data_IF_599312205997
#
_entry.id   IF_599312205997
#
_cell.length_a   1.000
_cell.length_b   1.000
_cell.length_c   1.000
_cell.angle_alpha   90.00
_cell.angle_beta   90.00
_cell.angle_gamma   90.00
#
_symmetry.space_group_name_H-M   'P 1'
#
loop_
_entity.id
_entity.type
_entity.pdbx_description
1 polymer ?
#
# COMPACT_ATOMS: atom_id res chain seq x y z
N UNK A 1 -3.23 6.21 -22.78
CA UNK A 1 -4.27 6.23 -24.04
C UNK A 1 -4.08 7.58 -24.33
N UNK A 2 -4.04 8.17 -25.20
CA UNK A 2 -3.90 9.89 -25.52
C UNK A 2 -5.44 10.58 -25.51
N UNK A 3 -5.51 11.52 -25.39
CA UNK A 3 -6.87 12.34 -24.98
C UNK A 3 -7.41 12.60 -26.34
N UNK A 4 -6.15 12.62 -27.33
CA UNK A 4 -6.69 12.76 -28.46
C UNK A 4 -8.00 12.63 -29.65
N UNK A 5 -8.81 11.46 -29.07
CA UNK A 5 -9.45 10.92 -29.75
C UNK A 5 -11.31 11.00 -29.01
N UNK A 6 -11.31 11.90 -28.28
CA UNK A 6 -12.24 11.88 -26.90
C UNK A 6 -13.20 13.22 -27.42
N UNK A 7 -14.26 13.17 -27.47
CA UNK A 7 -14.88 14.38 -27.48
C UNK A 7 -15.43 14.65 -26.00
N UNK A 8 -15.11 14.03 -24.63
CA UNK A 8 -15.65 14.69 -23.50
C UNK A 8 -14.84 13.94 -22.57
N UNK A 9 -14.32 14.50 -21.90
CA UNK A 9 -13.75 13.95 -20.71
C UNK A 9 -13.85 14.43 -18.92
N UNK A 10 -13.75 13.85 -18.14
CA UNK A 10 -14.29 14.23 -16.89
C UNK A 10 -13.24 14.88 -15.69
N UNK A 11 -12.96 15.42 -14.71
CA UNK A 11 -12.06 16.69 -14.58
C UNK A 11 -11.01 15.67 -13.64
N UNK A 12 -11.93 14.37 -12.95
CA UNK A 12 -11.22 13.34 -11.92
C UNK A 12 -10.23 12.65 -13.05
N UNK A 13 -10.83 11.74 -14.15
CA UNK A 13 -10.09 11.37 -15.43
C UNK A 13 -8.48 12.23 -15.98
N UNK A 14 -8.99 13.56 -15.83
CA UNK A 14 -7.66 14.69 -15.94
C UNK A 14 -6.78 14.37 -15.32
N UNK A 15 -7.47 14.36 -13.84
CA UNK A 15 -6.43 14.31 -12.95
C UNK A 15 -5.79 12.89 -12.82
N UNK A 16 -6.55 12.05 -12.85
CA UNK A 16 -5.37 10.71 -13.06
C UNK A 16 -4.42 10.69 -14.57
N UNK A 17 -4.63 11.41 -15.52
CA UNK A 17 -3.79 11.54 -16.90
C UNK A 17 -2.92 12.86 -16.48
N UNK A 18 -3.19 13.35 -15.88
CA UNK A 18 -2.15 14.79 -16.01
C UNK A 18 -1.98 15.65 -14.82
N UNK A 19 -2.33 14.73 -13.30
CA UNK A 19 -2.49 15.53 -12.26
C UNK A 19 -2.31 16.98 -11.98
N UNK A 20 -3.50 17.20 -13.03
CA UNK A 20 -3.88 18.61 -12.58
C UNK A 20 -5.40 19.03 -11.84
N UNK A 21 -5.05 19.74 -10.99
CA UNK A 21 -6.00 19.72 -9.41
C UNK A 21 -5.52 19.38 -8.11
N UNK A 22 -4.28 18.11 -8.37
CA UNK A 22 -3.76 17.76 -7.04
C UNK A 22 -2.96 18.43 -6.19
N UNK A 23 -2.57 20.24 -6.48
CA UNK A 23 -2.11 20.66 -5.89
C UNK A 23 -2.74 21.47 -4.53
N UNK A 24 -2.35 22.48 -3.59
CA UNK A 24 -2.43 22.87 -2.75
C UNK A 24 -4.03 23.90 -2.91
N UNK A 25 -4.28 24.04 -4.30
CA UNK A 25 -4.94 25.14 -4.57
C UNK A 25 -6.38 24.23 -5.06
N UNK A 26 -6.31 22.88 -4.86
CA UNK A 26 -7.06 22.05 -4.91
C UNK A 26 -8.10 22.19 -6.52
N UNK A 27 -7.02 22.59 -7.42
CA UNK A 27 -7.40 22.62 -9.08
C UNK A 27 -8.01 24.21 -9.22
N UNK A 28 -8.06 24.71 -8.25
CA UNK A 28 -8.68 26.33 -8.42
C UNK A 28 -8.27 26.94 -9.69
N UNK A 29 -6.91 26.99 -9.63
CA UNK A 29 -6.51 27.60 -10.85
C UNK A 29 -5.92 27.23 -12.31
N UNK A 30 -5.64 25.36 -12.35
CA UNK A 30 -5.37 24.62 -13.26
C UNK A 30 -6.60 23.99 -13.94
N UNK A 31 -7.70 23.65 -13.35
CA UNK A 31 -9.25 22.74 -13.59
C UNK A 31 -9.24 24.26 -14.41
N UNK A 32 -9.69 25.36 -14.40
CA UNK A 32 -10.11 26.55 -15.76
C UNK A 32 -9.33 26.55 -16.73
N UNK A 33 -8.42 26.82 -16.32
CA UNK A 33 -7.22 27.12 -17.54
C UNK A 33 -7.14 25.89 -18.35
N UNK A 34 -7.67 24.20 -18.14
CA UNK A 34 -7.23 23.17 -19.13
C UNK A 34 -8.53 23.34 -19.71
N UNK A 35 -9.62 23.49 -18.55
CA UNK A 35 -11.21 23.27 -19.52
C UNK A 35 -11.20 24.46 -20.81
N UNK A 36 -10.33 25.37 -20.31
CA UNK A 36 -10.29 26.39 -22.02
C UNK A 36 -9.73 26.07 -23.09
N UNK A 37 -8.35 25.07 -22.50
CA UNK A 37 -7.22 24.65 -23.55
C UNK A 37 -8.29 23.57 -24.33
N UNK A 38 -8.87 22.62 -23.63
CA UNK A 38 -9.51 21.22 -24.15
C UNK A 38 -10.71 21.61 -24.65
N UNK A 39 -11.29 22.81 -24.59
CA UNK A 39 -12.65 23.08 -25.16
C UNK A 39 -11.97 24.09 -26.48
N UNK A 40 -11.13 24.20 -26.76
CA UNK A 40 -10.54 24.98 -28.02
C UNK A 40 -10.37 23.93 -29.06
N UNK A 41 -9.81 22.51 -28.21
CA UNK A 41 -9.64 21.56 -28.79
C UNK A 41 -10.79 20.64 -29.59
N UNK A 42 -11.72 21.17 -29.04
CA UNK A 42 -13.76 20.30 -29.06
C UNK A 42 -13.93 19.52 -28.44
N UNK A 43 -12.84 19.24 -27.23
CA UNK A 43 -13.12 18.09 -26.10
C UNK A 43 -13.71 19.09 -24.66
N UNK A 44 -14.99 18.55 -24.57
CA UNK A 44 -15.88 18.97 -23.48
C UNK A 44 -15.33 18.12 -22.01
N UNK A 45 -14.74 19.58 -20.99
CA UNK A 45 -14.29 18.54 -19.81
C UNK A 45 -15.25 19.02 -19.03
N UNK A 46 -16.31 17.85 -18.08
CA UNK A 46 -17.51 17.79 -17.78
C UNK A 46 -16.87 17.31 -15.95
N UNK A 47 -18.02 17.50 -15.11
CA UNK A 47 -17.57 17.54 -13.41
C UNK A 47 -16.72 18.52 -12.81
N UNK A 48 -17.17 18.27 -11.96
CA UNK A 48 -15.98 19.15 -10.44
C UNK A 48 -15.04 18.00 -9.77
N UNK A 49 -13.85 18.34 -9.49
CA UNK A 49 -12.96 17.63 -9.21
C UNK A 49 -13.48 16.69 -7.48
N UNK A 50 -13.38 15.29 -7.31
CA UNK A 50 -14.04 14.97 -6.51
C UNK A 50 -13.18 15.40 -5.08
N UNK A 51 -13.80 16.42 -4.31
CA UNK A 51 -13.02 16.89 -2.80
C UNK A 51 -12.40 15.70 -2.51
N UNK A 52 -11.14 16.01 -1.90
CA UNK A 52 -10.27 15.02 -0.83
C UNK A 52 -11.07 15.94 0.05
N UNK A 53 -11.09 14.74 0.97
CA UNK A 53 -11.61 15.18 2.21
C UNK A 53 -10.19 15.79 2.52
N UNK A 54 -10.77 16.54 4.28
CA UNK A 54 -10.05 17.81 4.29
C UNK A 54 -8.78 17.17 4.97
N UNK A 55 -7.65 17.55 3.76
CA UNK A 55 -6.39 17.11 4.58
C UNK A 55 -5.48 18.13 5.24
N UNK A 56 -6.68 19.30 5.29
CA UNK A 56 -6.03 20.53 5.68
C UNK A 56 -6.56 20.63 7.02
N UNK A 57 -7.63 19.92 7.44
CA UNK A 57 -7.89 20.20 9.35
C UNK A 57 -7.25 19.23 9.76
N UNK A 58 -6.48 19.80 10.71
CA UNK A 58 -5.93 18.68 12.06
C UNK A 58 -6.99 17.72 12.55
N UNK A 59 -7.20 16.70 11.83
CA UNK A 59 -7.89 15.60 12.62
C UNK A 59 -7.37 15.26 13.77
N UNK A 60 -7.57 15.14 14.83
CA UNK A 60 -6.98 14.54 16.31
C UNK A 60 -7.19 13.39 15.68
N UNK A 61 -5.72 12.73 15.89
CA UNK A 61 -6.24 10.91 15.61
C UNK A 61 -7.18 10.46 16.47
N UNK A 62 -7.33 11.45 18.08
CA UNK A 62 -8.86 10.44 18.54
C UNK A 62 -9.80 10.45 17.51
N UNK A 63 -10.55 11.46 17.04
CA UNK A 63 -11.55 11.71 15.94
C UNK A 63 -11.34 10.72 14.50
N UNK A 64 -9.89 10.35 14.17
CA UNK A 64 -9.96 9.50 13.56
C UNK A 64 -9.91 7.70 13.50
N UNK A 65 -9.72 7.84 15.11
CA UNK A 65 -9.77 6.30 15.58
C UNK A 65 -10.36 6.81 16.94
N UNK A 66 -11.96 7.25 17.17
CA UNK A 66 -12.56 7.12 18.58
C UNK A 66 -11.78 6.11 19.09
N UNK A 67 -11.16 6.06 20.17
CA UNK A 67 -10.98 4.86 21.25
C UNK A 67 -12.35 4.02 21.69
N UNK A 68 -13.51 4.64 21.85
CA UNK A 68 -14.67 3.86 22.40
C UNK A 68 -15.26 3.88 20.63
N UNK A 69 -15.04 3.81 19.60
CA UNK A 69 -15.97 3.52 18.25
C UNK A 69 -15.15 2.84 17.63
N UNK A 70 -15.12 1.89 17.28
CA UNK A 70 -14.90 0.62 16.63
C UNK A 70 -15.27 1.13 15.19
N UNK A 71 -14.29 1.64 14.08
CA UNK A 71 -15.01 1.87 13.08
C UNK A 71 -15.73 0.45 13.07
N UNK A 72 -17.26 0.50 12.94
CA UNK A 72 -18.27 -0.32 12.43
C UNK A 72 -17.51 -1.95 12.23
N UNK A 73 -16.60 -2.34 12.65
CA UNK A 73 -16.79 -3.95 12.56
C UNK A 73 -17.96 -4.19 13.43
N UNK A 74 -18.86 -4.89 12.31
CA UNK A 74 -19.64 -5.46 12.61
C UNK A 74 -20.46 -6.11 13.43
N UNK A 75 -20.35 -5.21 15.03
CA UNK A 75 -20.67 -6.09 16.28
C UNK A 75 -21.68 -7.00 15.84
N UNK A 76 -21.45 -8.03 16.23
CA UNK A 76 -21.99 -9.25 16.00
C UNK A 76 -23.63 -9.21 15.87
N UNK A 77 -23.89 -9.10 14.18
CA UNK A 77 -24.95 -9.28 13.80
C UNK A 77 -25.73 -10.96 14.36
N UNK A 78 -26.33 -11.17 15.15
CA UNK A 78 -26.96 -12.38 15.41
C UNK A 78 -27.02 -13.68 14.64
N UNK A 79 -26.44 -13.43 13.63
CA UNK A 79 -26.19 -14.41 12.46
C UNK A 79 -25.73 -15.85 12.83
N UNK A 80 -26.42 -16.70 13.25
CA UNK A 80 -25.59 -18.20 13.51
C UNK A 80 -24.81 -18.86 11.76
N UNK A 81 -23.53 -19.06 12.01
CA UNK A 81 -23.06 -20.06 10.75
C UNK A 81 -23.67 -20.49 10.12
N UNK A 82 -23.94 -20.18 8.50
CA UNK A 82 -24.90 -21.01 7.54
C UNK A 82 -24.20 -22.25 7.19
N UNK A 83 -23.48 -22.31 7.36
CA UNK A 83 -21.94 -23.85 6.62
C UNK A 83 -20.37 -23.64 7.87
N UNK A 84 -20.14 -24.45 8.07
CA UNK A 84 -18.86 -24.85 8.38
C UNK A 84 -18.08 -25.63 7.28
N UNK A 85 -16.56 -24.84 7.20
CA UNK A 85 -15.71 -25.34 6.07
C UNK A 85 -14.00 -25.76 7.05
N UNK A 86 -13.51 -25.91 6.22
CA UNK A 86 -11.81 -26.77 7.02
C UNK A 86 -10.89 -26.51 5.96
N UNK A 87 -9.69 -25.27 6.71
CA UNK A 87 -8.74 -25.44 5.81
C UNK A 87 -7.42 -26.01 6.91
N UNK A 88 -5.88 -26.51 6.27
CA UNK A 88 -5.24 -25.87 7.34
C UNK A 88 -4.70 -24.72 7.70
N UNK A 89 -4.41 -23.88 6.85
CA UNK A 89 -3.86 -22.04 7.06
C UNK A 89 -5.22 -21.68 6.59
N UNK A 90 -5.32 -20.74 7.83
CA UNK A 90 -6.71 -19.24 7.05
C UNK A 90 -6.03 -17.91 7.49
N UNK A 91 -5.28 -17.10 6.30
CA UNK A 91 -4.86 -15.67 6.23
C UNK A 91 -5.59 -15.08 6.10
N UNK A 92 -6.15 -14.22 7.35
CA UNK A 92 -6.35 -12.75 7.91
C UNK A 92 -5.95 -11.82 6.66
N UNK A 93 -6.60 -11.36 6.00
CA UNK A 93 -6.15 -9.78 5.16
C UNK A 93 -5.35 -9.90 4.23
N UNK A 94 -6.10 -9.34 2.78
CA UNK A 94 -5.57 -9.66 1.02
C UNK A 94 -4.36 -8.80 1.33
N UNK A 95 -3.36 -8.03 1.98
CA UNK A 95 -2.31 -6.80 1.76
C UNK A 95 -1.11 -7.75 1.30
N UNK A 96 0.07 -7.35 1.17
CA UNK A 96 0.88 -7.71 0.70
C UNK A 96 1.59 -8.75 1.69
N UNK A 97 1.98 -8.55 2.68
CA UNK A 97 1.88 -9.87 3.81
C UNK A 97 1.34 -11.17 3.78
N UNK A 98 -0.26 -11.04 3.66
CA UNK A 98 -1.06 -11.96 3.34
C UNK A 98 -1.21 -12.74 2.35
N UNK A 99 -1.02 -11.66 1.17
CA UNK A 99 -0.90 -12.74 -0.01
C UNK A 99 0.51 -12.91 -0.74
N UNK A 100 1.42 -12.60 -0.03
CA UNK A 100 2.79 -13.36 -0.41
C UNK A 100 2.74 -14.44 0.49
N UNK A 101 1.92 -14.53 1.94
CA UNK A 101 2.37 -15.85 2.46
C UNK A 101 1.17 -17.03 2.04
N UNK A 102 0.09 -16.19 1.82
CA UNK A 102 -0.88 -17.00 1.04
C UNK A 102 -0.18 -17.75 -0.52
N UNK A 103 0.21 -17.23 -1.13
CA UNK A 103 1.40 -17.54 -2.42
C UNK A 103 2.08 -18.70 -1.45
N UNK A 104 2.63 -18.60 -0.46
CA UNK A 104 4.10 -19.79 0.16
C UNK A 104 3.25 -20.77 0.60
N UNK A 105 1.78 -20.67 1.09
CA UNK A 105 1.39 -22.14 2.15
C UNK A 105 0.79 -22.97 0.47
N UNK A 106 0.07 -21.91 -0.21
CA UNK A 106 -0.32 -22.73 -1.20
C UNK A 106 0.72 -23.28 -2.43
N UNK A 107 1.74 -22.75 -2.71
CA UNK A 107 3.31 -23.45 -3.71
C UNK A 107 3.63 -24.17 -2.43
N UNK A 108 3.45 -25.04 -1.15
CA UNK A 108 4.08 -25.28 -0.36
C UNK A 108 2.83 -26.48 -0.14
N UNK A 109 1.67 -26.49 -1.03
CA UNK A 109 0.79 -27.56 -1.27
C UNK A 109 -0.02 -27.49 0.16
N UNK A 110 -0.12 -26.70 1.08
CA UNK A 110 -1.28 -26.34 2.08
C UNK A 110 -2.30 -26.11 1.57
N UNK A 111 -3.70 -26.57 2.15
CA UNK A 111 -4.92 -25.97 2.20
C UNK A 111 -5.25 -25.12 2.91
N UNK A 112 -5.11 -23.58 2.08
CA UNK A 112 -4.81 -22.47 2.52
C UNK A 112 -5.92 -21.43 1.96
N UNK A 113 -6.75 -20.72 2.64
CA UNK A 113 -7.25 -19.91 2.25
C UNK A 113 -7.06 -18.74 2.87
N UNK A 114 -7.74 -17.36 2.07
CA UNK A 114 -7.20 -16.20 2.20
C UNK A 114 -8.55 -15.25 2.15
N UNK A 115 -9.09 -14.71 3.52
CA UNK A 115 -9.81 -13.25 3.43
C UNK A 115 -9.62 -12.05 3.28
N UNK A 116 -10.15 -11.51 2.07
CA UNK A 116 -9.62 -9.99 1.77
C UNK A 116 -11.37 -9.00 1.67
N UNK A 117 -11.53 -7.88 2.48
CA UNK A 117 -12.26 -7.31 3.02
C UNK A 117 -12.21 -5.91 2.29
N UNK A 118 -10.78 -5.22 2.18
CA UNK A 118 -10.64 -3.85 2.05
C UNK A 118 -9.46 -3.86 1.52
N UNK A 119 -9.82 -2.47 0.47
CA UNK A 119 -8.44 -2.29 -0.09
C UNK A 119 -7.39 -1.15 1.31
N UNK A 120 -6.08 -2.21 1.87
CA UNK A 120 -5.74 -1.85 2.93
C UNK A 120 -4.70 -0.42 2.57
N UNK A 121 -3.18 -1.02 3.58
CA UNK A 121 -2.35 0.33 2.64
C UNK A 121 -1.51 -0.17 1.63
N UNK A 122 -1.48 -1.66 1.66
CA UNK A 122 -0.98 -2.26 0.15
C UNK A 122 -1.37 -1.59 -1.20
N UNK A 123 -2.67 -1.31 -1.14
CA UNK A 123 -2.87 -0.48 -2.49
C UNK A 123 -3.08 0.70 -2.23
N UNK A 124 -2.51 1.11 -1.50
CA UNK A 124 -2.17 3.03 -1.05
C UNK A 124 -0.89 3.70 -0.90
N UNK A 125 0.03 2.40 -1.04
CA UNK A 125 1.51 2.93 -1.45
C UNK A 125 1.84 3.72 -2.23
N UNK A 126 3.45 4.59 -2.30
CA UNK A 126 3.81 4.72 -3.32
C UNK A 126 4.51 3.62 -4.58
N UNK A 127 4.42 2.33 -3.86
CA UNK A 127 5.25 1.21 -4.44
C UNK A 127 6.37 1.56 -4.59
N UNK A 128 7.43 2.09 -3.93
CA UNK A 128 8.49 2.55 -4.12
C UNK A 128 9.44 1.10 -3.05
N UNK A 129 10.63 0.60 -3.39
CA UNK A 129 11.15 -0.15 -3.47
C UNK A 129 12.93 0.45 -3.44
N UNK A 130 13.74 0.17 -2.02
CA UNK A 130 14.99 0.77 -1.99
C UNK A 130 15.78 -0.20 -0.79
N UNK A 131 16.92 -0.90 -1.17
CA UNK A 131 18.18 -0.96 -0.44
C UNK A 131 18.74 -0.20 0.50
N UNK A 132 18.78 1.23 0.28
CA UNK A 132 19.43 2.01 1.79
C UNK A 132 18.35 2.39 3.03
N UNK A 133 18.81 1.13 3.67
CA UNK A 133 18.63 1.18 5.17
C UNK A 133 19.66 0.89 6.07
N UNK A 134 19.14 2.13 6.53
CA UNK A 134 20.32 2.21 7.97
C UNK A 134 20.27 0.44 8.37
N UNK A 135 19.76 -0.38 8.35
CA UNK A 135 20.25 -1.73 9.01
C UNK A 135 20.82 -2.59 7.84
N UNK A 136 22.07 -3.16 7.80
CA UNK A 136 22.10 -4.36 6.76
C UNK A 136 21.59 -5.47 6.20
N UNK A 137 20.94 -5.85 6.95
CA UNK A 137 20.12 -6.96 6.95
C UNK A 137 18.83 -6.85 5.89
N UNK A 138 18.35 -5.44 6.61
CA UNK A 138 16.76 -5.15 6.13
C UNK A 138 17.25 -4.86 4.39
N UNK A 139 18.30 -4.13 4.05
CA UNK A 139 18.52 -3.73 3.03
C UNK A 139 19.38 -4.84 2.48
N UNK A 140 19.66 -6.34 2.91
CA UNK A 140 19.82 -7.77 2.20
C UNK A 140 18.23 -8.29 1.83
N UNK A 141 17.54 -7.97 2.55
CA UNK A 141 15.68 -8.37 2.64
C UNK A 141 15.54 -7.61 1.33
N UNK A 142 15.78 -6.33 0.98
CA UNK A 142 15.14 -5.63 0.29
C UNK A 142 15.70 -5.61 -1.16
N UNK A 143 16.98 -6.54 -1.17
CA UNK A 143 17.66 -6.81 -2.51
C UNK A 143 17.01 -8.35 -3.45
N UNK A 144 16.70 -8.91 -2.24
CA UNK A 144 15.78 -10.39 -2.41
C UNK A 144 14.53 -9.66 -2.83
N UNK A 145 14.22 -9.20 -2.51
CA UNK A 145 12.81 -8.35 -2.66
C UNK A 145 12.38 -8.14 -4.09
N UNK A 146 13.91 -7.32 -4.40
CA UNK A 146 13.75 -7.01 -5.79
C UNK A 146 14.19 -8.08 -7.36
N UNK A 147 14.74 -9.37 -6.28
CA UNK A 147 14.50 -10.47 -7.69
C UNK A 147 13.22 -10.88 -7.40
N UNK A 148 12.57 -10.94 -6.65
CA UNK A 148 11.64 -11.95 -6.70
C UNK A 148 10.22 -10.54 -7.47
N UNK A 149 10.14 -9.20 -7.89
CA UNK A 149 9.87 -8.23 -8.50
C UNK A 149 10.17 -8.29 -10.00
N UNK A 150 11.85 -8.50 -10.51
CA UNK A 150 11.76 -8.86 -11.57
C UNK A 150 11.07 -10.29 -11.64
N UNK A 151 11.06 -11.47 -11.31
CA UNK A 151 10.44 -12.37 -11.36
C UNK A 151 8.95 -12.30 -11.67
N UNK A 152 8.21 -11.64 -11.19
CA UNK A 152 7.29 -11.26 -11.03
C UNK A 152 6.74 -10.31 -12.91
N UNK A 153 7.89 -9.30 -12.57
CA UNK A 153 7.81 -9.06 -14.17
C UNK A 153 7.73 -9.76 -15.26
N UNK A 154 8.37 -10.55 -15.09
CA UNK A 154 8.56 -11.61 -16.56
C UNK A 154 6.94 -12.39 -16.50
N UNK A 155 6.67 -12.84 -15.72
CA UNK A 155 5.77 -13.69 -16.03
C UNK A 155 4.38 -12.68 -15.94
N UNK A 156 4.29 -11.51 -15.27
CA UNK A 156 3.11 -10.58 -15.51
C UNK A 156 3.24 -9.52 -15.48
N UNK A 157 2.74 -8.22 -15.94
CA UNK A 157 3.59 -6.85 -16.23
C UNK A 157 3.23 -6.13 -15.32
N UNK A 158 3.97 -6.24 -14.49
CA UNK A 158 3.71 -5.54 -12.67
C UNK A 158 4.07 -3.74 -13.06
N UNK A 159 4.61 -3.60 -14.43
CA UNK A 159 5.02 -1.79 -14.14
C UNK A 159 6.59 -1.69 -13.36
N UNK A 160 7.22 -2.54 -13.30
CA UNK A 160 8.69 -2.47 -12.75
C UNK A 160 9.60 -2.08 -13.28
N UNK A 161 9.51 -0.48 -12.85
CA UNK A 161 10.49 0.57 -13.18
C UNK A 161 11.84 0.62 -12.27
N UNK A 162 13.37 1.09 -12.68
CA UNK A 162 14.22 1.71 -11.94
C UNK A 162 14.22 2.91 -11.37
N UNK A 163 14.22 3.34 -10.45
CA UNK A 163 14.08 4.70 -10.18
C UNK A 163 15.46 5.19 -9.42
N UNK A 164 15.43 5.98 -8.74
CA UNK A 164 16.06 6.54 -7.73
C UNK A 164 15.35 6.97 -6.41
N UNK A 165 16.46 6.96 -5.17
CA UNK A 165 15.65 7.36 -3.88
C UNK A 165 16.73 8.62 -3.59
N UNK A 166 16.05 9.55 -2.96
CA UNK A 166 17.09 10.88 -2.67
C UNK A 166 17.06 10.89 -1.33
N UNK A 167 17.82 10.85 0.04
CA UNK A 167 17.37 11.18 1.29
C UNK A 167 18.35 12.47 1.69
N UNK A 168 17.52 13.69 1.97
CA UNK A 168 17.94 15.16 2.40
C UNK A 168 18.56 14.86 3.46
N UNK A 169 19.98 15.57 4.12
CA UNK A 169 20.88 15.96 4.98
C UNK A 169 19.84 17.21 5.29
N UNK A 170 19.60 17.40 6.98
CA UNK A 170 19.42 18.66 7.41
C UNK A 170 20.14 19.11 8.44
N UNK A 171 21.35 18.37 9.38
CA UNK A 171 21.22 18.35 9.89
C UNK A 171 23.08 17.18 10.14
N UNK A 172 23.58 17.52 10.71
CA UNK A 172 25.04 16.58 11.17
C UNK A 172 24.48 15.20 11.38
N UNK A 173 23.50 15.26 12.32
CA UNK A 173 23.14 13.35 13.00
C UNK A 173 22.39 12.83 11.33
N UNK A 174 21.83 13.55 11.00
CA UNK A 174 20.83 13.44 9.68
C UNK A 174 22.23 12.70 8.65
N UNK A 175 23.32 13.73 8.35
CA UNK A 175 23.71 13.59 7.38
C UNK A 175 24.49 12.73 7.72
N UNK A 176 24.81 12.06 9.06
CA UNK A 176 26.35 11.12 9.57
C UNK A 176 25.41 9.66 9.39
N UNK A 177 24.01 9.62 9.72
CA UNK A 177 22.90 8.48 9.54
C UNK A 177 22.93 8.28 7.81
N UNK A 178 23.23 8.98 7.03
CA UNK A 178 23.21 8.68 5.71
C UNK A 178 24.46 8.55 4.98
N UNK A 179 25.12 8.89 5.78
CA UNK A 179 26.66 8.41 5.19
C UNK A 179 26.89 7.04 5.81
N UNK A 180 26.58 6.62 6.90
CA UNK A 180 26.60 5.17 6.95
C UNK A 180 26.18 4.15 6.22
N UNK A 181 25.06 4.86 6.15
CA UNK A 181 24.63 3.83 5.14
C UNK A 181 25.12 2.94 3.98
N UNK A 182 26.05 4.15 3.71
CA UNK A 182 26.59 4.52 2.07
C UNK A 182 27.13 2.83 2.13
N UNK A 183 27.44 2.11 3.82
CA UNK A 183 28.81 0.85 3.23
C UNK A 183 27.86 -0.24 2.97
N UNK A 184 27.17 -0.26 2.85
CA UNK A 184 25.98 -1.37 2.41
C UNK A 184 25.19 -1.24 1.26
N UNK A 185 25.66 0.21 0.62
CA UNK A 185 24.24 -0.04 -0.56
C UNK A 185 25.04 0.59 -1.84
N UNK A 186 24.68 0.72 -2.89
CA UNK A 186 24.55 1.67 -4.41
C UNK A 186 25.04 2.84 -3.83
N UNK A 187 24.91 3.72 -3.18
CA UNK A 187 24.27 4.93 -2.47
C UNK A 187 25.60 5.39 -2.76
N UNK A 188 25.58 6.98 -3.34
CA UNK A 188 26.89 8.05 -2.88
C UNK A 188 26.15 9.38 -2.69
N UNK A 189 26.62 10.21 -1.50
CA UNK A 189 26.36 11.45 -1.15
C UNK A 189 26.98 12.86 -2.37
N UNK A 190 25.64 13.77 -2.19
CA UNK A 190 26.25 14.72 -2.99
C UNK A 190 25.85 15.90 -1.91
N UNK A 191 26.88 16.98 -2.56
CA UNK A 191 26.97 18.39 -1.93
C UNK A 191 25.45 19.35 -2.12
N UNK A 192 25.04 19.79 -1.48
CA UNK A 192 23.93 21.20 -1.73
C UNK A 192 24.83 21.84 -3.36
N UNK A 193 25.80 22.20 -3.49
CA UNK A 193 25.90 22.43 -5.10
C UNK A 193 25.62 21.90 -6.34
N UNK A 194 25.63 20.72 -5.81
CA UNK A 194 25.83 19.92 -6.93
C UNK A 194 24.10 19.25 -6.72
N UNK A 195 23.12 19.73 -6.36
CA UNK A 195 21.94 18.96 -6.28
C UNK A 195 20.81 19.75 -7.71
N UNK A 196 21.52 20.97 -7.90
CA UNK A 196 20.70 20.88 -9.67
C UNK A 196 20.98 20.12 -10.33
N UNK A 197 22.69 19.82 -10.78
CA UNK A 197 23.30 18.89 -11.92
C UNK A 197 22.48 16.98 -11.20
N UNK A 198 22.29 16.48 -10.29
CA UNK A 198 22.73 15.34 -10.04
C UNK A 198 20.95 14.98 -9.12
N UNK A 199 20.45 15.51 -9.07
CA UNK A 199 18.89 15.26 -8.52
C UNK A 199 17.71 15.97 -9.51
N UNK A 200 18.00 17.24 -9.51
CA UNK A 200 16.77 17.86 -10.49
C UNK A 200 17.54 18.97 -10.72
N UNK A 201 17.03 19.70 -12.32
CA UNK A 201 17.42 20.86 -12.78
C UNK A 201 16.24 22.16 -12.09
N UNK A 202 15.09 21.40 -11.58
CA UNK A 202 14.25 22.56 -11.33
C UNK A 202 14.33 22.69 -9.33
N UNK A 203 15.77 21.95 -8.72
CA UNK A 203 15.84 22.30 -7.28
C UNK A 203 15.83 23.81 -7.36
N UNK A 204 14.99 23.67 -5.57
CA UNK A 204 15.46 25.36 -5.70
C UNK A 204 16.31 25.49 -4.19
N UNK A 205 17.13 26.09 -4.98
CA UNK A 205 18.67 26.62 -3.84
C UNK A 205 17.67 27.73 -2.79
N UNK A 206 17.07 28.31 -2.68
CA UNK A 206 16.15 29.26 -1.94
C UNK A 206 16.13 28.33 -0.77
N UNK A 207 16.16 26.92 -0.63
CA UNK A 207 15.95 26.07 0.62
C UNK A 207 17.11 25.96 0.99
N UNK A 208 17.47 26.96 2.26
CA UNK A 208 19.01 26.23 2.88
C UNK A 208 18.55 25.61 3.59
N UNK A 209 17.82 24.55 4.16
CA UNK A 209 17.45 23.96 5.07
C UNK A 209 18.02 22.21 4.87
N UNK A 210 18.62 22.14 3.41
CA UNK A 210 19.61 21.05 3.20
C UNK A 210 20.74 21.11 2.92
N UNK A 211 21.81 20.25 3.52
CA UNK A 211 23.41 20.47 3.31
C UNK A 211 24.13 19.38 2.54
N UNK A 212 23.42 18.26 2.74
CA UNK A 212 23.42 17.25 1.60
C UNK A 212 22.55 16.01 1.16
N UNK A 213 22.70 15.31 0.14
CA UNK A 213 21.79 14.33 0.20
C UNK A 213 22.62 13.17 -0.69
N UNK A 214 21.83 11.82 -0.04
CA UNK A 214 22.12 10.75 -0.24
C UNK A 214 21.04 10.14 -1.25
N UNK A 215 22.13 9.97 -2.22
CA UNK A 215 21.06 8.89 -4.18
C UNK A 215 21.78 7.65 -3.72
N UNK A 216 20.35 6.80 -3.86
CA UNK A 216 20.48 5.45 -4.04
C UNK A 216 19.92 5.70 -5.68
N UNK A 217 20.34 4.79 -6.56
CA UNK A 217 20.12 3.83 -7.79
C UNK A 217 19.47 2.75 -7.94
N UNK A 218 19.94 1.79 -7.07
CA UNK A 218 19.25 0.68 -7.19
C UNK A 218 17.82 0.61 -6.37
N UNK A 219 17.26 1.87 -6.55
CA UNK A 219 15.63 1.77 -6.36
C UNK A 219 14.87 1.32 -7.22
N UNK A 220 13.34 0.67 -7.24
CA UNK A 220 12.56 0.47 -7.55
C UNK A 220 11.00 1.07 -7.31
N UNK A 221 9.98 0.83 -9.06
CA UNK A 221 8.54 1.39 -8.47
C UNK A 221 8.26 0.06 -8.86
N UNK A 222 7.40 0.09 -8.74
CA UNK A 222 5.86 -1.13 -9.05
C UNK A 222 4.64 -0.25 -9.40
N UNK A 223 3.31 -1.34 -10.05
CA UNK A 223 1.94 -0.96 -9.59
C UNK A 223 1.61 -1.93 -8.72
N UNK A 224 1.30 -0.79 -7.22
CA UNK A 224 1.12 -1.75 -6.03
C UNK A 224 -0.13 -3.06 -6.47
N UNK A 225 -1.87 -2.69 -7.48
CA UNK A 225 -2.68 -3.82 -7.42
C UNK A 225 -1.72 -4.97 -8.31
N UNK A 226 -1.36 -4.22 -9.25
CA UNK A 226 -0.67 -5.42 -10.21
C UNK A 226 0.09 -6.37 -9.17
N UNK A 227 1.02 -5.81 -8.68
CA UNK A 227 2.06 -6.68 -7.83
C UNK A 227 1.23 -7.34 -7.24
N UNK A 228 0.08 -7.54 -5.96
CA UNK A 228 -0.78 -7.75 -5.27
C UNK A 228 -1.34 -9.14 -6.01
N UNK A 229 -2.27 -8.69 -7.25
CA UNK A 229 -2.59 -9.62 -8.21
C UNK A 229 -2.05 -10.40 -8.90
N UNK A 230 -0.64 -10.18 -8.96
CA UNK A 230 0.49 -11.14 -9.59
C UNK A 230 1.03 -12.64 -8.43
N UNK A 231 1.15 -12.12 -7.18
CA UNK A 231 1.62 -12.68 -5.72
C UNK A 231 -0.17 -13.55 -5.85
N UNK A 232 -1.39 -12.99 -5.81
CA UNK A 232 -2.11 -13.53 -5.66
C UNK A 232 -2.34 -14.73 -6.47
N UNK A 233 -2.56 -15.02 -7.96
CA UNK A 233 -2.97 -15.63 -9.22
C UNK A 233 -2.29 -16.88 -8.86
N UNK A 234 -0.98 -16.59 -8.30
CA UNK A 234 0.25 -17.49 -7.98
C UNK A 234 -0.70 -18.15 -7.48
N UNK A 235 -0.51 -18.28 -6.21
CA UNK A 235 -1.52 -18.72 -4.65
C UNK A 235 -2.63 -19.97 -5.20
N UNK A 236 -3.38 -18.79 -6.43
CA UNK A 236 -4.58 -19.60 -6.60
C UNK A 236 -3.86 -20.23 -7.94
N UNK A 237 -3.41 -20.65 -8.70
CA UNK A 237 -3.06 -21.47 -9.77
C UNK A 237 -2.53 -22.81 -8.85
N UNK A 238 -2.18 -22.47 -7.21
CA UNK A 238 -1.28 -23.84 -6.40
C UNK A 238 -2.60 -24.31 -5.78
N UNK A 239 -3.97 -23.99 -6.04
CA UNK A 239 -5.39 -24.88 -5.34
C UNK A 239 -5.60 -23.67 -4.41
N UNK A 240 -4.87 -22.62 -3.65
CA UNK A 240 -5.35 -21.80 -2.61
C UNK A 240 -6.80 -21.33 -3.02
N UNK A 241 -7.67 -20.92 -2.08
CA UNK A 241 -8.74 -20.06 -2.15
C UNK A 241 -8.59 -18.54 -1.28
N UNK A 242 -9.10 -17.58 -2.40
CA UNK A 242 -9.22 -16.21 -1.82
C UNK A 242 -10.81 -16.03 -1.86
N UNK A 243 -11.00 -15.54 -0.39
CA UNK A 243 -12.62 -14.97 -0.27
C UNK A 243 -12.74 -13.23 -0.07
N UNK A 244 -13.16 -12.88 -1.64
CA UNK A 244 -12.86 -11.47 -1.66
C UNK A 244 -14.36 -10.85 -0.92
N UNK A 245 -14.35 -9.81 -1.00
CA UNK A 245 -15.26 -8.96 -0.35
C UNK A 245 -15.38 -8.87 1.01
N UNK A 246 -14.97 -10.39 1.42
CA UNK A 246 -15.62 -10.85 2.77
C UNK A 246 -14.83 -10.34 3.64
N UNK A 247 -15.50 -10.21 5.57
CA UNK A 247 -14.81 -9.47 6.42
C UNK A 247 -15.02 -11.09 7.21
N UNK A 248 -13.56 -10.94 7.68
CA UNK A 248 -13.33 -11.80 9.74
C UNK A 248 -14.03 -10.59 10.45
N UNK A 249 -15.00 -11.67 11.28
CA UNK A 249 -15.54 -10.87 11.93
C UNK A 249 -14.83 -11.56 13.50
N UNK A 250 -14.98 -12.90 13.28
CA UNK A 250 -14.41 -13.09 15.01
C UNK A 250 -13.00 -14.29 14.61
N UNK A 251 -12.53 -14.24 15.28
CA UNK A 251 -11.26 -15.87 15.43
C UNK A 251 -11.13 -15.92 16.98
N UNK A 252 -11.53 -17.80 17.28
CA UNK A 252 -11.08 -17.93 18.32
C UNK A 252 -10.60 -19.24 18.48
N UNK A 253 -9.94 -19.44 19.63
CA UNK A 253 -8.83 -20.40 19.62
C UNK A 253 -9.83 -21.58 20.30
N UNK A 254 -9.11 -23.01 19.25
CA UNK A 254 -10.31 -24.04 19.85
C UNK A 254 -9.01 -25.09 20.02
N UNK A 255 -9.72 -26.00 21.04
CA UNK A 255 -8.16 -27.60 21.24
C UNK A 255 -7.32 -27.72 20.25
N UNK A 256 -8.09 -27.74 18.81
CA UNK A 256 -7.54 -27.93 17.58
C UNK A 256 -7.30 -27.45 16.55
N UNK A 257 -6.42 -26.03 17.05
CA UNK A 257 -6.49 -25.18 16.58
C UNK A 257 -7.09 -23.47 16.35
N UNK A 258 -7.90 -22.93 15.35
CA UNK A 258 -8.96 -21.87 15.44
C UNK A 258 -9.90 -22.16 14.90
N UNK A 259 -10.81 -20.74 15.09
CA UNK A 259 -11.95 -20.87 14.16
C UNK A 259 -11.94 -19.43 14.03
N UNK A 260 -12.44 -19.02 12.59
CA UNK A 260 -12.80 -18.15 12.28
C UNK A 260 -13.96 -18.11 11.46
N UNK A 261 -14.68 -17.07 11.84
CA UNK A 261 -16.30 -16.71 11.18
C UNK A 261 -15.74 -15.02 10.61
N UNK A 262 -16.87 -15.60 9.32
CA UNK A 262 -16.61 -14.89 8.21
C UNK A 262 -17.97 -14.50 7.49
N UNK A 263 -18.01 -12.96 7.38
CA UNK A 263 -18.93 -12.99 6.47
C UNK A 263 -18.57 -12.91 5.20
N UNK A 264 -19.27 -13.48 4.01
CA UNK A 264 -19.26 -13.46 2.85
C UNK A 264 -19.67 -12.76 1.85
N UNK A 265 -19.12 -12.28 0.72
CA UNK A 265 -19.89 -10.94 0.15
C UNK A 265 -21.24 -11.46 -0.40
N UNK A 266 -21.44 -12.79 -0.90
CA UNK A 266 -23.40 -13.19 -0.56
C UNK A 266 -23.80 -13.02 1.06
N UNK A 267 -23.26 -12.21 2.06
CA UNK A 267 -23.89 -12.05 3.40
C UNK A 267 -23.85 -13.09 4.02
N UNK A 268 -23.24 -14.57 3.75
CA UNK A 268 -23.62 -15.42 4.55
C UNK A 268 -22.14 -15.61 5.96
N UNK A 269 -22.85 -16.16 7.04
CA UNK A 269 -21.81 -16.19 8.04
C UNK A 269 -21.24 -17.73 7.39
N UNK A 270 -19.95 -17.77 7.64
CA UNK A 270 -19.04 -18.90 7.58
C UNK A 270 -18.40 -19.23 8.53
N UNK A 271 -18.33 -20.15 9.27
CA UNK A 271 -17.13 -20.50 10.33
C UNK A 271 -16.20 -21.64 9.58
N UNK A 272 -14.85 -20.67 10.01
CA UNK A 272 -13.28 -21.74 9.12
C UNK A 272 -12.99 -22.40 10.66
N UNK A 273 -12.75 -23.55 10.47
CA UNK A 273 -11.59 -24.05 11.29
C UNK A 273 -10.30 -24.35 10.61
N UNK A 274 -9.44 -24.20 11.25
CA UNK A 274 -8.17 -24.27 10.82
C UNK A 274 -7.04 -24.76 11.91
N UNK A 275 -6.01 -25.32 11.03
CA UNK A 275 -4.91 -25.45 12.06
C UNK A 275 -3.84 -24.12 12.73
N UNK A 276 -3.88 -23.69 11.44
CA UNK A 276 -3.25 -22.35 11.55
C UNK A 276 -3.91 -21.21 11.29
N UNK A 277 -4.17 -20.15 12.30
CA UNK A 277 -4.38 -18.76 11.56
C UNK A 277 -3.23 -17.77 11.94
N UNK A 278 -3.20 -17.21 10.49
CA UNK A 278 -2.13 -15.88 10.02
C UNK A 278 -3.36 -14.29 10.38
N UNK A 279 -2.68 -13.82 11.11
CA UNK A 279 -2.98 -12.70 11.27
C UNK A 279 -2.05 -11.27 10.62
N UNK A 280 -2.53 -11.09 9.24
CA UNK A 280 -2.14 -10.22 8.26
C UNK A 280 -2.99 -9.13 8.13
N UNK A 281 -4.04 -8.59 8.92
CA UNK A 281 -4.91 -7.03 9.15
C UNK A 281 -4.34 -5.87 9.00
N UNK A 282 -3.12 -6.05 9.17
CA UNK A 282 -1.91 -4.45 8.69
C UNK A 282 -2.84 -3.80 10.37
N UNK A 283 -3.77 -2.90 9.66
CA UNK A 283 -3.95 -1.70 11.25
C UNK A 283 -5.18 -2.49 12.23
N UNK A 284 -5.69 -3.47 11.75
CA UNK A 284 -6.81 -4.26 12.48
C UNK A 284 -5.95 -5.53 13.23
N UNK A 285 -4.91 -5.66 12.77
CA UNK A 285 -3.96 -6.77 13.40
C UNK A 285 -4.34 -7.17 14.95
N UNK A 286 -3.92 -5.61 15.94
CA UNK A 286 -4.06 -5.95 17.41
C UNK A 286 -5.60 -6.39 17.32
N UNK A 287 -6.82 -5.71 17.26
CA UNK A 287 -8.39 -6.21 17.64
C UNK A 287 -8.63 -7.61 17.28
N UNK A 288 -7.97 -8.35 16.40
CA UNK A 288 -8.22 -9.69 16.25
C UNK A 288 -6.81 -10.97 17.06
N UNK A 289 -5.57 -10.03 17.82
CA UNK A 289 -4.69 -10.50 18.51
C UNK A 289 -5.31 -10.53 19.67
N UNK A 290 -5.92 -9.18 20.24
CA UNK A 290 -6.77 -9.39 21.86
C UNK A 290 -8.09 -10.63 21.58
N UNK A 291 -8.69 -11.00 20.56
CA UNK A 291 -9.62 -12.20 20.84
C UNK A 291 -8.86 -13.23 21.42
N UNK A 292 -7.75 -13.48 20.66
CA UNK A 292 -6.76 -14.62 20.98
C UNK A 292 -5.87 -14.76 22.28
N UNK A 293 -6.45 -13.27 23.06
CA UNK A 293 -5.87 -12.87 24.37
C UNK A 293 -3.94 -12.22 24.15
N UNK A 294 -3.34 -11.91 23.03
CA UNK A 294 -2.32 -11.52 22.44
C UNK A 294 -2.20 -10.02 22.87
N UNK A 295 -1.50 -9.18 23.51
CA UNK A 295 -1.35 -7.88 23.73
C UNK A 295 0.05 -7.86 22.29
N UNK A 296 -0.07 -6.90 21.42
CA UNK A 296 0.68 -6.68 20.23
C UNK A 296 1.78 -5.63 20.37
N UNK A 297 1.16 -4.62 21.22
CA UNK A 297 1.58 -3.35 21.30
C UNK A 297 1.66 -2.37 19.83
N UNK A 298 1.18 -2.67 19.00
CA UNK A 298 0.47 -2.26 17.50
C UNK A 298 -0.33 -1.05 18.14
N UNK A 299 0.03 -0.10 17.17
CA UNK A 299 -1.00 1.14 16.98
C UNK A 299 -0.91 1.55 15.60
N UNK A 300 -1.59 1.50 14.97
CA UNK A 300 -1.81 2.60 13.37
C UNK A 300 -1.16 3.94 13.47
N UNK A 301 -0.40 4.41 12.57
CA UNK A 301 0.14 5.61 12.30
C UNK A 301 -0.47 5.89 10.75
N UNK A 302 -0.93 7.07 10.70
CA UNK A 302 -0.93 7.98 9.33
C UNK A 302 -0.07 8.27 8.76
N UNK A 303 0.77 7.81 7.34
CA UNK A 303 1.40 8.16 7.18
C UNK A 303 0.66 8.52 5.47
N UNK A 304 1.67 10.02 5.47
CA UNK A 304 0.77 10.67 4.22
C UNK A 304 2.03 11.08 3.09
N UNK A 305 1.93 10.55 1.66
CA UNK A 305 2.59 10.31 0.46
C UNK A 305 2.24 12.02 -0.48
N UNK A 306 3.06 12.95 -0.58
CA UNK A 306 2.81 14.02 -1.57
C UNK A 306 3.25 13.57 -3.06
N UNK A 307 2.42 13.19 -4.19
CA UNK A 307 3.46 13.36 -5.33
C UNK A 307 2.48 14.80 -6.34
#
# INVERSE_FOLDING_TARGET
KSVGDRKMISVDELKHITRIGMGACRGKRCVPRVRQLLRTKGIEVVGTPTPRGPLSSQVNVKELYPTDSNPELITRVDGKPTRKERCEVFVAGGGMTGSALFRYFAENKKQVVMVNFRRGSSWRNIAGGRPAFSVPKIADIARQNLEIYKELQKQTQINLKQTRYVGFAHDDQTYKALHDSMSWSDAFMVDKKDFKKEISPYFNDSLDIYQAALITNECWQATPGLVLDAIRNIGLSHGGTILEDSQLLEVQKTQNGYMALVLTHNKEYVEYHCDHFVNALGQEADVFAKQLGIETGLYPVKHQAFI
#
